data_IF_639556968531
#
_entry.id   IF_639556968531
#
_cell.length_a   1.000
_cell.length_b   1.000
_cell.length_c   1.000
_cell.angle_alpha   90.00
_cell.angle_beta   90.00
_cell.angle_gamma   90.00
#
_symmetry.space_group_name_H-M   'P 1'
#
loop_
_entity.id
_entity.type
_entity.pdbx_description
1 polymer ?
#
# COMPACT_ATOMS: atom_id res chain seq x y z
N UNK A 1 7.07 2.80 -11.71
CA UNK A 1 6.67 2.58 -13.37
C UNK A 1 7.75 2.84 -14.05
N UNK A 2 8.72 1.53 -14.33
CA UNK A 2 9.77 2.02 -15.02
C UNK A 2 9.42 1.84 -16.78
N UNK A 3 9.07 2.90 -17.68
CA UNK A 3 8.66 3.11 -18.63
C UNK A 3 9.84 2.66 -19.44
N UNK A 4 10.16 1.89 -19.38
CA UNK A 4 11.92 1.52 -20.51
C UNK A 4 11.65 0.43 -21.49
N UNK A 5 10.16 0.35 -21.76
CA UNK A 5 10.19 -0.42 -23.34
C UNK A 5 8.55 -0.41 -23.53
N UNK A 6 8.64 1.03 -24.26
CA UNK A 6 7.52 0.74 -25.55
C UNK A 6 8.04 0.72 -27.00
N UNK A 7 7.55 -0.32 -27.72
CA UNK A 7 8.66 -0.50 -28.27
C UNK A 7 7.20 -0.76 -29.99
N UNK A 8 7.26 -0.31 -30.73
CA UNK A 8 6.08 0.09 -32.38
C UNK A 8 6.81 -1.32 -32.80
N UNK A 9 5.41 -2.17 -32.55
CA UNK A 9 5.10 -3.31 -33.00
C UNK A 9 5.01 -2.78 -34.58
N UNK A 10 5.56 -4.11 -35.50
CA UNK A 10 4.85 -3.59 -37.06
C UNK A 10 3.60 -4.87 -37.36
N UNK A 11 2.56 -4.34 -37.49
CA UNK A 11 1.17 -5.04 -37.42
C UNK A 11 1.88 -6.31 -38.46
N UNK A 12 2.40 -6.11 -39.39
CA UNK A 12 2.61 -8.07 -40.06
C UNK A 12 3.57 -8.81 -39.57
N UNK A 13 4.05 -8.71 -38.01
CA UNK A 13 4.79 -9.20 -37.19
C UNK A 13 4.40 -9.34 -35.65
N UNK A 14 3.11 -9.08 -35.70
CA UNK A 14 2.70 -8.79 -34.08
C UNK A 14 2.58 -10.46 -33.37
N UNK A 15 3.80 -10.18 -32.15
CA UNK A 15 4.12 -11.70 -31.07
C UNK A 15 2.82 -11.88 -30.78
N UNK A 16 3.10 -13.20 -30.48
CA UNK A 16 1.99 -13.86 -29.60
C UNK A 16 2.43 -13.50 -28.10
N UNK A 17 1.36 -13.17 -27.25
CA UNK A 17 2.15 -13.51 -26.13
C UNK A 17 3.21 -12.76 -25.53
N UNK A 18 4.23 -11.65 -26.36
CA UNK A 18 5.41 -10.81 -25.73
C UNK A 18 5.01 -10.42 -24.43
N UNK A 19 6.34 -10.92 -23.56
CA UNK A 19 6.46 -9.86 -22.70
C UNK A 19 6.92 -8.61 -22.62
N UNK A 20 5.52 -8.16 -22.44
CA UNK A 20 5.57 -6.20 -22.08
C UNK A 20 5.28 -5.56 -20.94
N UNK A 21 5.65 -4.58 -20.77
CA UNK A 21 6.05 -4.29 -19.80
C UNK A 21 5.74 -4.92 -18.38
N UNK A 22 6.34 -5.60 -18.12
CA UNK A 22 6.49 -6.67 -17.33
C UNK A 22 7.65 -6.37 -16.06
N UNK A 23 7.67 -5.37 -15.37
CA UNK A 23 8.45 -4.41 -14.35
C UNK A 23 8.59 -5.78 -13.64
N UNK A 24 10.35 -5.17 -12.52
CA UNK A 24 10.72 -5.98 -11.19
C UNK A 24 10.27 -4.70 -10.38
N UNK A 25 9.71 -5.61 -9.17
CA UNK A 25 9.38 -4.35 -8.26
C UNK A 25 10.24 -4.16 -6.95
N UNK A 26 10.90 -3.73 -6.44
CA UNK A 26 11.06 -3.29 -4.66
C UNK A 26 10.83 -3.17 -3.95
N UNK A 27 11.09 -2.73 -2.81
CA UNK A 27 10.86 -2.46 -1.30
C UNK A 27 10.08 -1.03 -1.18
N UNK A 28 10.65 -0.02 -1.62
CA UNK A 28 10.22 1.60 -1.91
C UNK A 28 8.78 1.50 -2.64
N UNK A 29 8.69 0.46 -3.86
CA UNK A 29 7.71 0.04 -5.20
C UNK A 29 6.74 -0.49 -3.87
N UNK A 30 7.07 -0.95 -2.86
CA UNK A 30 5.93 -1.38 -2.38
C UNK A 30 5.50 -0.48 -0.82
N UNK A 31 6.11 0.04 -0.83
CA UNK A 31 6.06 1.24 0.64
C UNK A 31 5.29 2.46 -0.34
N UNK A 32 5.37 2.88 -1.58
CA UNK A 32 4.62 3.59 -2.64
C UNK A 32 3.44 3.14 -2.35
N UNK A 33 3.09 1.37 -2.93
CA UNK A 33 1.74 1.10 -2.85
C UNK A 33 0.77 1.25 -1.40
N UNK A 34 1.72 0.71 -0.56
CA UNK A 34 1.00 0.91 0.51
C UNK A 34 0.40 2.75 1.24
N UNK A 35 1.29 3.37 0.67
CA UNK A 35 0.85 5.18 0.96
C UNK A 35 0.17 4.72 -0.18
N UNK A 36 -0.31 4.74 -1.63
CA UNK A 36 -1.37 5.31 -2.54
C UNK A 36 -2.88 4.10 -1.71
N UNK A 37 -2.87 3.09 -1.23
CA UNK A 37 -3.66 2.55 -0.89
C UNK A 37 -4.22 3.54 0.61
N UNK A 38 -3.73 3.67 1.32
CA UNK A 38 -3.45 5.01 2.36
C UNK A 38 -4.39 5.91 1.88
N UNK A 39 -4.16 6.58 1.02
CA UNK A 39 -4.99 7.67 0.36
C UNK A 39 -6.37 7.55 -0.60
N UNK A 40 -6.35 6.05 -1.01
CA UNK A 40 -7.78 5.89 -1.87
C UNK A 40 -8.48 5.27 -0.32
N UNK A 41 -8.20 4.78 0.63
CA UNK A 41 -9.13 4.14 1.63
C UNK A 41 -9.16 5.82 3.04
N UNK A 42 -8.60 6.95 2.60
CA UNK A 42 -8.65 8.31 3.26
C UNK A 42 -9.54 9.10 2.34
N UNK A 43 -9.70 8.88 1.39
CA UNK A 43 -11.02 9.28 0.41
C UNK A 43 -12.02 8.36 -0.10
N UNK A 44 -12.40 7.39 0.62
CA UNK A 44 -13.11 6.27 0.47
C UNK A 44 -14.36 6.57 0.63
N UNK A 45 -14.99 8.03 0.91
CA UNK A 45 -16.31 8.79 1.13
C UNK A 45 -16.81 9.02 -0.18
N UNK A 46 -15.79 9.25 -1.36
CA UNK A 46 -15.78 9.39 -2.44
C UNK A 46 -15.67 8.50 -3.72
N UNK A 47 -14.69 7.03 -3.91
CA UNK A 47 -14.09 6.36 -4.51
C UNK A 47 -14.52 5.05 -3.79
N UNK A 48 -15.74 5.44 -4.42
CA UNK A 48 -16.52 3.52 -4.35
C UNK A 48 -15.46 2.50 -5.28
N UNK A 49 -14.91 2.17 -5.84
CA UNK A 49 -14.20 1.45 -6.96
C UNK A 49 -12.97 1.97 -7.00
N UNK A 50 -11.69 1.11 -6.73
CA UNK A 50 -10.57 0.97 -7.59
C UNK A 50 -9.75 -0.37 -7.97
N UNK A 51 -8.79 0.13 -8.84
CA UNK A 51 -8.18 -1.56 -9.55
C UNK A 51 -6.86 -1.36 -9.82
N UNK A 52 -6.03 -2.23 -9.18
CA UNK A 52 -4.55 -2.39 -9.52
C UNK A 52 -4.28 -2.35 -10.93
N UNK A 53 -3.43 -1.56 -11.56
CA UNK A 53 -3.41 -2.14 -12.65
C UNK A 53 -2.06 -2.76 -12.55
N UNK A 54 -1.43 -3.82 -12.79
CA UNK A 54 -2.53 -5.08 -13.41
C UNK A 54 -2.39 -6.03 -12.25
N UNK A 55 -2.77 -7.88 -12.39
CA UNK A 55 -3.20 -8.37 -11.65
C UNK A 55 -1.68 -9.36 -12.25
N UNK A 56 -1.21 -9.92 -12.87
CA UNK A 56 -0.53 -10.54 -13.14
C UNK A 56 0.25 -10.59 -14.13
N UNK A 57 1.85 -10.58 -14.64
CA UNK A 57 3.10 -9.87 -15.03
C UNK A 57 2.86 -8.56 -15.82
N UNK A 58 2.09 -7.97 -16.43
CA UNK A 58 1.80 -6.82 -17.09
C UNK A 58 2.00 -5.97 -15.38
N UNK A 59 2.98 -4.94 -15.18
CA UNK A 59 3.13 -3.88 -14.04
C UNK A 59 2.29 -4.85 -12.90
N UNK A 60 2.86 -5.92 -12.59
CA UNK A 60 1.96 -6.64 -11.56
C UNK A 60 2.31 -7.14 -10.02
N UNK A 61 1.89 -7.16 -8.99
CA UNK A 61 2.27 -7.82 -8.45
C UNK A 61 2.20 -8.77 -8.18
N UNK A 62 1.85 -9.77 -9.17
CA UNK A 62 2.08 -11.30 -9.40
C UNK A 62 2.19 -11.49 -10.32
N UNK A 63 3.66 -12.24 -10.55
CA UNK A 63 4.74 -13.15 -11.61
C UNK A 63 4.54 -14.53 -11.85
N UNK A 64 4.71 -14.85 -13.18
CA UNK A 64 4.90 -16.12 -14.00
C UNK A 64 5.46 -16.20 -14.82
N UNK A 65 5.93 -17.79 -15.34
CA UNK A 65 6.51 -18.03 -16.14
C UNK A 65 5.82 -19.32 -16.94
N UNK A 66 5.95 -19.18 -18.95
CA UNK A 66 5.37 -20.03 -19.43
C UNK A 66 5.59 -21.28 -19.22
N UNK A 67 4.98 -22.30 -18.86
CA UNK A 67 5.04 -23.73 -17.97
C UNK A 67 5.74 -23.52 -16.87
N UNK A 68 5.95 -22.51 -16.06
CA UNK A 68 6.80 -22.38 -14.74
C UNK A 68 6.56 -22.12 -13.73
N UNK A 69 6.70 -21.06 -12.72
CA UNK A 69 6.32 -21.15 -11.22
C UNK A 69 5.72 -20.02 -11.81
N UNK A 70 5.20 -19.39 -10.26
CA UNK A 70 4.62 -18.22 -9.85
C UNK A 70 5.16 -17.31 -8.72
N UNK A 71 4.96 -16.00 -8.73
CA UNK A 71 5.65 -15.56 -7.60
C UNK A 71 5.38 -14.11 -7.16
N UNK A 72 4.97 -14.01 -5.98
CA UNK A 72 4.80 -12.57 -5.89
C UNK A 72 5.71 -11.43 -5.72
N UNK A 73 5.64 -10.23 -5.78
CA UNK A 73 6.37 -9.09 -6.06
C UNK A 73 6.17 -8.43 -4.43
N UNK A 74 7.61 -7.63 -4.23
CA UNK A 74 7.09 -6.67 -2.85
C UNK A 74 5.88 -6.17 -3.16
N UNK A 75 5.34 -5.99 -4.27
CA UNK A 75 4.00 -4.96 -4.35
C UNK A 75 2.97 -5.83 -4.15
N UNK A 76 2.78 -6.91 -3.69
CA UNK A 76 1.70 -7.66 -3.14
C UNK A 76 1.69 -8.00 -1.89
N UNK A 77 2.34 -8.08 -1.16
CA UNK A 77 2.29 -8.23 0.26
C UNK A 77 1.08 -6.95 0.89
N UNK A 78 1.73 -5.41 0.15
CA UNK A 78 0.97 -4.65 0.95
C UNK A 78 -0.19 -4.46 0.69
N UNK A 79 -0.78 -4.65 -1.02
CA UNK A 79 -1.88 -5.31 -1.22
C UNK A 79 -2.81 -5.86 -0.49
N UNK A 80 -2.20 -7.03 -0.71
CA UNK A 80 -2.98 -8.34 0.20
C UNK A 80 -3.09 -8.27 1.52
N UNK A 81 -2.21 -7.61 2.48
CA UNK A 81 -2.35 -7.49 3.72
C UNK A 81 -3.43 -6.24 4.26
N UNK A 82 -3.48 -5.28 3.48
CA UNK A 82 -4.14 -3.91 3.54
C UNK A 82 -5.60 -4.35 3.12
N UNK A 83 -5.67 -5.17 1.74
CA UNK A 83 -6.65 -5.05 1.62
C UNK A 83 -7.56 -6.67 2.20
N UNK A 84 -6.52 -7.35 3.27
CA UNK A 84 -7.30 -8.48 3.93
C UNK A 84 -7.88 -7.65 5.60
N UNK A 85 -7.44 -6.52 6.10
CA UNK A 85 -7.60 -5.83 7.28
C UNK A 85 -8.48 -4.73 7.05
N UNK A 86 -8.46 -3.82 6.10
CA UNK A 86 -9.31 -2.68 5.82
C UNK A 86 -10.18 -2.60 5.79
N UNK A 87 -11.44 -3.36 6.66
CA UNK A 87 -12.86 -3.39 6.33
C UNK A 87 -13.71 -2.60 7.18
N UNK A 88 -14.32 -2.63 7.20
CA UNK A 88 -15.98 -1.33 7.80
C UNK A 88 -15.36 0.08 7.29
N UNK A 89 -16.00 0.78 8.58
CA UNK A 89 -15.81 1.81 8.32
C UNK A 89 -14.43 2.79 8.70
N UNK A 90 -13.95 3.75 7.69
CA UNK A 90 -12.54 4.33 7.57
C UNK A 90 -12.21 5.38 8.86
N UNK A 91 -11.74 5.47 9.64
CA UNK A 91 -11.34 5.94 10.75
C UNK A 91 -11.40 7.67 10.19
N UNK A 92 -11.07 8.61 10.61
CA UNK A 92 -10.23 10.02 10.40
C UNK A 92 -9.16 10.07 10.94
N UNK A 93 -7.66 9.58 10.90
CA UNK A 93 -6.40 9.76 12.14
C UNK A 93 -5.61 10.94 11.07
N UNK A 94 -5.13 11.80 12.47
CA UNK A 94 -4.68 12.96 12.30
C UNK A 94 -2.92 12.60 13.11
N UNK A 95 -2.01 12.41 12.23
CA UNK A 95 -0.70 11.90 12.79
C UNK A 95 0.02 13.42 13.13
N UNK A 96 0.73 13.22 14.17
CA UNK A 96 1.43 14.64 14.67
C UNK A 96 2.64 13.83 14.46
N UNK A 97 3.89 14.18 13.15
CA UNK A 97 4.66 13.68 12.98
C UNK A 97 5.38 15.16 12.17
N UNK A 98 6.85 15.26 12.08
CA UNK A 98 7.92 15.98 11.46
C UNK A 98 7.77 15.88 9.76
N UNK A 99 7.93 17.15 9.44
CA UNK A 99 7.49 16.94 8.10
C UNK A 99 9.09 17.25 6.90
N UNK A 100 9.26 16.99 6.14
CA UNK A 100 10.23 16.80 4.92
C UNK A 100 9.85 17.99 3.84
N UNK A 101 10.31 18.99 3.23
CA UNK A 101 10.31 19.86 1.94
C UNK A 101 10.15 18.92 0.80
N UNK A 102 9.51 19.08 -0.11
CA UNK A 102 9.24 18.96 -1.26
C UNK A 102 9.48 20.16 -2.50
N UNK A 103 9.63 20.13 -3.99
CA UNK A 103 9.36 20.83 -4.59
C UNK A 103 7.63 21.44 -4.46
N UNK A 104 6.68 20.03 -4.26
CA UNK A 104 4.99 20.80 -3.89
C UNK A 104 4.72 21.07 -2.41
N UNK A 105 5.59 21.52 -1.51
CA UNK A 105 5.37 21.78 -0.07
C UNK A 105 5.86 20.84 1.04
N UNK A 106 5.76 20.69 1.97
CA UNK A 106 6.07 20.31 3.22
C UNK A 106 4.85 18.93 3.05
N UNK A 107 5.80 17.87 3.28
CA UNK A 107 4.72 16.44 3.76
C UNK A 107 5.37 15.52 4.67
N UNK A 108 4.44 15.48 5.29
CA UNK A 108 4.55 14.41 7.02
C UNK A 108 5.29 13.18 6.26
N UNK A 109 6.24 12.97 7.44
CA UNK A 109 7.41 11.79 7.50
C UNK A 109 6.31 10.35 7.17
N UNK A 110 4.91 10.60 8.23
CA UNK A 110 4.48 9.52 8.17
C UNK A 110 3.07 9.42 7.14
N UNK A 111 2.94 8.95 6.54
CA UNK A 111 1.49 8.17 6.10
C UNK A 111 0.64 7.48 6.84
N UNK A 112 -0.85 7.68 7.10
CA UNK A 112 -1.92 6.83 7.66
C UNK A 112 -2.90 7.14 7.70
N UNK A 113 -3.77 5.61 7.84
CA UNK A 113 -5.34 5.40 7.95
C UNK A 113 -5.48 4.48 8.84
N UNK A 114 -6.73 4.03 9.65
CA UNK A 114 -7.34 3.26 10.07
C UNK A 114 -8.79 2.82 9.78
N UNK A 115 -8.96 1.65 10.01
CA UNK A 115 -10.20 1.62 9.77
C UNK A 115 -11.16 0.50 10.53
N UNK A 116 -12.17 0.63 11.07
CA UNK A 116 -12.85 -0.27 12.24
C UNK A 116 -14.02 -1.03 11.49
N UNK A 117 -14.05 -2.62 11.88
CA UNK A 117 -15.09 -3.18 11.07
C UNK A 117 -16.15 -3.48 12.79
N UNK A 118 -17.06 -3.42 12.30
CA UNK A 118 -18.16 -3.11 13.84
C UNK A 118 -18.69 -4.55 14.25
N UNK A 119 -18.64 -5.59 13.16
CA UNK A 119 -18.99 -6.80 13.07
C UNK A 119 -17.84 -8.04 14.09
N UNK A 120 -17.03 -7.40 13.70
CA UNK A 120 -15.81 -8.43 14.53
C UNK A 120 -15.16 -7.59 15.26
N UNK A 121 -15.38 -6.05 15.54
CA UNK A 121 -14.71 -5.23 16.05
C UNK A 121 -13.17 -4.91 16.37
N UNK A 122 -12.66 -5.65 15.08
CA UNK A 122 -11.22 -5.20 14.59
C UNK A 122 -10.94 -3.57 14.06
N UNK A 123 -10.23 -3.32 14.73
CA UNK A 123 -9.80 -1.89 14.53
C UNK A 123 -8.62 -2.22 13.59
N UNK A 124 -7.79 -2.12 12.08
CA UNK A 124 -6.71 -2.24 11.19
C UNK A 124 -6.16 -0.80 11.60
N UNK A 125 -4.81 -0.58 11.56
CA UNK A 125 -3.77 0.61 11.53
C UNK A 125 -3.15 0.59 10.15
N UNK A 126 -3.13 0.95 9.17
CA UNK A 126 -1.92 1.38 8.35
C UNK A 126 -1.21 2.58 7.93
N UNK A 127 0.01 2.17 7.97
CA UNK A 127 1.13 3.45 8.56
C UNK A 127 1.88 3.19 7.31
N UNK A 128 2.76 3.95 7.26
CA UNK A 128 3.71 3.78 5.53
C UNK A 128 4.95 5.48 6.09
N UNK A 129 5.64 4.71 6.49
CA UNK A 129 7.24 5.43 6.94
C UNK A 129 7.68 6.26 5.59
N UNK A 130 8.15 7.43 5.39
CA UNK A 130 8.25 8.09 3.77
C UNK A 130 9.49 8.83 4.70
N UNK A 131 10.23 8.42 5.91
CA UNK A 131 11.67 8.82 6.01
C UNK A 131 12.39 7.80 5.75
N UNK A 132 13.91 8.23 5.28
CA UNK A 132 15.33 7.29 4.36
C UNK A 132 15.84 6.74 5.29
N UNK A 133 16.20 7.58 6.45
CA UNK A 133 16.84 7.29 7.43
C UNK A 133 17.00 6.83 8.75
N UNK A 134 15.66 7.28 9.44
CA UNK A 134 15.08 7.40 10.94
C UNK A 134 13.81 6.57 10.84
N UNK A 135 13.51 5.62 11.72
CA UNK A 135 12.17 4.97 12.38
C UNK A 135 11.24 5.75 12.78
N UNK A 136 9.64 5.75 12.55
CA UNK A 136 8.92 6.71 13.30
C UNK A 136 8.84 6.06 14.22
N UNK A 137 8.58 6.48 15.75
CA UNK A 137 7.54 5.74 16.64
C UNK A 137 6.72 6.82 17.04
N UNK A 138 5.29 5.80 16.91
CA UNK A 138 4.24 6.70 17.66
C UNK A 138 3.76 5.80 18.82
N UNK A 139 2.74 6.74 19.76
CA UNK A 139 1.74 6.35 20.63
C UNK A 139 0.45 6.82 19.61
N UNK A 140 -0.01 5.62 19.48
CA UNK A 140 -1.40 5.81 19.01
C UNK A 140 -2.78 5.89 20.65
N UNK A 141 -3.42 6.39 20.48
CA UNK A 141 -4.75 6.28 21.46
C UNK A 141 -5.87 6.50 20.74
N UNK A 142 -6.98 6.71 21.43
CA UNK A 142 -8.72 6.44 21.28
C UNK A 142 -9.15 4.94 21.03
N UNK A 143 -9.70 4.42 20.26
CA UNK A 143 -10.38 3.36 19.98
C UNK A 143 -9.32 2.29 20.69
N UNK A 144 -8.02 2.11 20.49
CA UNK A 144 -6.70 1.27 20.66
C UNK A 144 -5.61 2.33 21.36
N UNK A 145 -5.35 1.82 22.31
CA UNK A 145 -3.93 2.46 22.97
C UNK A 145 -2.73 1.32 22.76
N UNK A 146 -1.78 2.03 21.90
CA UNK A 146 -0.58 0.74 21.59
C UNK A 146 0.78 1.96 21.26
N UNK A 147 1.66 1.47 21.31
CA UNK A 147 3.30 1.67 21.04
C UNK A 147 3.56 0.83 19.29
N UNK A 148 3.51 2.14 18.45
CA UNK A 148 4.24 1.50 17.57
C UNK A 148 5.85 1.91 17.08
N UNK A 149 6.31 1.25 16.58
CA UNK A 149 7.55 1.82 15.47
C UNK A 149 7.17 1.06 13.93
N UNK A 150 7.78 2.24 13.13
CA UNK A 150 7.86 1.70 11.32
C UNK A 150 9.22 2.14 10.78
N UNK A 151 9.70 1.46 10.48
CA UNK A 151 11.40 1.59 9.95
C UNK A 151 11.43 2.49 8.84
N UNK A 152 12.81 2.89 8.37
CA UNK A 152 12.78 3.77 7.76
C UNK A 152 12.23 3.04 6.05
N UNK A 153 11.21 3.96 5.36
CA UNK A 153 10.78 3.57 3.90
C UNK A 153 10.15 2.27 3.79
N UNK A 154 9.19 2.28 4.92
CA UNK A 154 8.95 0.63 5.11
C UNK A 154 7.16 1.34 5.28
N UNK A 155 6.31 0.40 5.59
CA UNK A 155 4.93 0.25 6.13
C UNK A 155 4.82 -1.01 6.82
N UNK A 156 3.42 -1.11 7.35
CA UNK A 156 3.39 -1.75 8.31
C UNK A 156 1.76 -1.82 8.65
N UNK A 157 0.72 -2.79 8.94
CA UNK A 157 -0.57 -3.15 9.26
C UNK A 157 -0.22 -3.60 10.71
N UNK A 158 -1.24 -2.83 11.68
CA UNK A 158 -1.04 -3.18 12.76
C UNK A 158 -2.66 -3.41 12.89
N UNK A 159 -3.09 -4.56 13.65
CA UNK A 159 -4.44 -4.94 13.72
C UNK A 159 -4.91 -5.25 15.17
N UNK A 160 -5.78 -4.57 15.78
CA UNK A 160 -6.72 -4.84 17.28
C UNK A 160 -7.93 -5.51 17.39
N UNK A 161 -8.47 -6.23 18.68
CA UNK A 161 -9.73 -6.15 18.99
C UNK A 161 -10.07 -5.52 20.25
N UNK A 162 -11.08 -4.80 19.46
CA UNK A 162 -11.75 -4.30 20.81
C UNK A 162 -13.17 -4.67 21.44
N UNK A 163 -12.64 -5.04 22.39
CA UNK A 163 -14.53 -5.41 23.32
C UNK A 163 -14.83 -4.56 23.76
N UNK A 164 -16.59 -4.72 23.31
CA UNK A 164 -17.70 -3.43 23.14
C UNK A 164 -18.29 -3.73 24.75
N UNK A 165 -17.48 -4.76 25.76
CA UNK A 165 -18.07 -4.73 27.25
C UNK A 165 -17.52 -3.51 28.18
N UNK A 166 -18.07 -2.15 28.25
CA UNK A 166 -18.11 -1.38 29.08
C UNK A 166 -19.28 -0.20 28.63
#
# INVERSE_FOLDING_TARGET
>A
WYYSEWVDLDPDTWPEARPLIEDTYDELDATMVASLLVTLLRHADRIGVACLAQLVNVIAPIRTEPGGRAWAQPTFEPFAQIAAAARGDVLRVEPRVATYATELGDVPLLDATATYDEESGQVALVLVNRSTDAPVRLTVGGLVDLEVEVAPLSWRVVTRVIDRQA
#
